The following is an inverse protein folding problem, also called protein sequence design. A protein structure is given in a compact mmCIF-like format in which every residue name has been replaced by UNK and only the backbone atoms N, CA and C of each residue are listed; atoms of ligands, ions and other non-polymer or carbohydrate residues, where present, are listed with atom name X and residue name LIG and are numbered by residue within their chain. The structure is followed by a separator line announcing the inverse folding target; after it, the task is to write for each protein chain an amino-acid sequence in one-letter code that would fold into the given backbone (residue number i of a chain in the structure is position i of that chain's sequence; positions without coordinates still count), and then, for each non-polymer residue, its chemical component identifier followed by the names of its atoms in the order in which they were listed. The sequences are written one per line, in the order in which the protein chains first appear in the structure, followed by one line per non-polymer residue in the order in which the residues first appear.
data_IF_988205553009
#
_entry.id   IF_988205553009
#
_cell.length_a   1.000
_cell.length_b   1.000
_cell.length_c   1.000
_cell.angle_alpha   90.00
_cell.angle_beta   90.00
_cell.angle_gamma   90.00
#
_symmetry.space_group_name_H-M   'P 1'
#
loop_
_entity.id
_entity.type
_entity.pdbx_description
1 polymer ?
#
# COMPACT_ATOMS: atom_id res chain seq x y z
N UNK A 1 3.76 -6.96 -0.57
CA UNK A 1 3.96 -8.20 -0.66
C UNK A 1 2.31 -8.65 -1.11
N UNK A 2 1.73 -8.48 0.05
CA UNK A 2 0.10 -9.00 0.11
C UNK A 2 -1.04 -8.88 -1.18
N UNK A 3 -0.66 -7.19 -1.38
CA UNK A 3 -1.30 -6.72 -2.22
C UNK A 3 -1.18 -7.10 -3.84
N UNK A 4 0.13 -7.23 -3.99
CA UNK A 4 0.85 -7.60 -5.71
C UNK A 4 0.07 -8.48 -6.44
N UNK A 5 0.13 -9.70 -5.38
CA UNK A 5 -0.79 -11.01 -6.45
C UNK A 5 -1.90 -10.46 -6.52
N UNK A 6 -3.03 -10.23 -6.30
CA UNK A 6 -4.06 -9.98 -6.56
C UNK A 6 -3.93 -8.69 -7.53
N UNK A 7 -3.32 -7.54 -7.45
CA UNK A 7 -3.54 -6.43 -8.67
C UNK A 7 -2.68 -6.97 -9.74
N UNK A 8 -1.57 -8.15 -9.90
CA UNK A 8 -1.16 -8.63 -10.83
C UNK A 8 -2.59 -9.32 -11.75
N UNK A 9 -2.79 -10.13 -10.75
CA UNK A 9 -3.95 -10.99 -11.49
C UNK A 9 -4.87 -10.13 -12.17
N UNK A 10 -5.55 -8.65 -11.33
CA UNK A 10 -6.12 -8.08 -12.19
C UNK A 10 -5.61 -7.16 -13.27
N UNK A 11 -4.56 -6.90 -13.11
CA UNK A 11 -3.46 -6.14 -14.11
C UNK A 11 -3.60 -7.42 -15.53
N UNK A 12 -3.48 -8.34 -15.23
CA UNK A 12 -3.60 -9.72 -16.21
C UNK A 12 -4.58 -9.05 -17.57
N UNK A 13 -5.92 -9.64 -16.55
CA UNK A 13 -7.15 -9.21 -16.67
C UNK A 13 -7.48 -8.16 -18.08
N UNK A 14 -6.84 -7.04 -17.04
CA UNK A 14 -7.36 -5.38 -17.61
C UNK A 14 -6.75 -5.06 -18.97
N UNK A 15 -5.11 -5.77 -18.68
CA UNK A 15 -4.55 -5.49 -19.75
C UNK A 15 -5.50 -5.61 -21.24
N UNK A 16 -6.04 -6.79 -21.72
CA UNK A 16 -6.89 -7.43 -22.48
C UNK A 16 -7.70 -6.35 -23.47
N UNK A 17 -8.59 -5.61 -22.08
CA UNK A 17 -8.78 -4.50 -22.49
C UNK A 17 -9.01 -3.51 -22.47
N UNK A 18 -7.81 -2.64 -21.82
CA UNK A 18 -7.75 -1.58 -21.83
C UNK A 18 -6.16 -0.78 -21.54
N UNK A 19 -5.18 0.12 -21.78
CA UNK A 19 -3.82 0.35 -21.73
C UNK A 19 -3.39 1.06 -21.07
N UNK A 20 -4.70 1.84 -20.38
CA UNK A 20 -4.23 3.14 -19.10
C UNK A 20 -5.73 2.48 -18.38
N UNK A 21 -5.29 2.97 -16.77
CA UNK A 21 -6.07 2.89 -15.68
C UNK A 21 -6.07 3.91 -14.69
N UNK A 22 -6.77 4.19 -14.07
CA UNK A 22 -6.55 5.04 -12.76
C UNK A 22 -6.85 4.31 -11.66
N UNK A 23 -5.91 4.97 -10.73
CA UNK A 23 -5.74 4.44 -9.62
C UNK A 23 -5.92 5.22 -8.42
N UNK A 24 -6.37 4.82 -7.03
CA UNK A 24 -6.60 6.09 -6.01
C UNK A 24 -5.23 5.56 -5.16
N UNK A 25 -3.87 5.12 -5.64
CA UNK A 25 -2.50 5.25 -4.96
C UNK A 25 -2.48 6.95 -4.73
N UNK A 26 -2.05 7.39 -3.01
CA UNK A 26 -1.29 8.28 -2.69
C UNK A 26 -2.77 9.00 -1.92
N UNK A 27 -4.02 8.04 -2.07
CA UNK A 27 -5.06 9.25 -1.20
C UNK A 27 -4.78 8.84 -0.15
N UNK A 28 -4.28 7.48 1.01
CA UNK A 28 -4.33 7.30 2.17
C UNK A 28 -3.02 7.93 2.36
N UNK A 29 -1.85 8.98 2.32
CA UNK A 29 -0.97 9.37 1.99
C UNK A 29 -1.28 10.74 2.44
N UNK A 30 -2.26 10.94 1.20
CA UNK A 30 -2.46 12.73 1.64
C UNK A 30 -3.16 13.29 2.36
N UNK A 31 -4.36 12.09 2.79
CA UNK A 31 -5.73 12.75 3.32
C UNK A 31 -5.53 11.50 4.46
N UNK A 32 -4.98 11.08 5.25
CA UNK A 32 -5.09 10.54 6.53
C UNK A 32 -5.96 9.08 6.34
N UNK A 33 -5.40 8.16 5.27
CA UNK A 33 -6.26 6.96 5.33
C UNK A 33 -6.22 5.93 5.80
N UNK A 34 -4.86 5.92 6.38
CA UNK A 34 -4.59 4.66 7.59
C UNK A 34 -5.25 4.62 8.70
N UNK A 35 -5.59 4.03 9.45
CA UNK A 35 -6.07 3.64 10.62
C UNK A 35 -4.95 3.84 11.90
N UNK A 36 -3.93 3.89 11.52
CA UNK A 36 -2.72 4.36 12.26
C UNK A 36 -2.69 6.07 12.98
N UNK A 37 -2.85 6.34 11.82
CA UNK A 37 -3.24 7.99 11.72
C UNK A 37 -4.03 8.49 13.05
N UNK A 38 -5.28 7.68 13.12
CA UNK A 38 -6.40 8.12 14.30
C UNK A 38 -5.43 8.35 15.59
N UNK A 39 -4.46 7.43 15.90
CA UNK A 39 -3.88 7.35 17.21
C UNK A 39 -2.73 8.48 17.25
N UNK A 40 -2.64 9.74 16.43
CA UNK A 40 -1.81 10.45 16.36
C UNK A 40 -2.47 11.82 16.98
N UNK A 41 -2.50 12.14 18.02
CA UNK A 41 -2.96 13.41 18.46
C UNK A 41 -2.44 14.80 18.18
N UNK A 42 -1.39 14.71 17.84
CA UNK A 42 -0.26 16.31 18.06
C UNK A 42 -0.83 16.31 16.03
N UNK A 43 -0.96 17.39 16.18
CA UNK A 43 -1.33 18.05 14.11
C UNK A 43 0.12 18.16 13.74
N UNK A 44 1.01 18.09 14.63
CA UNK A 44 2.56 18.07 13.58
C UNK A 44 2.60 17.17 13.25
N UNK A 45 3.09 15.67 14.48
CA UNK A 45 3.24 14.49 14.05
C UNK A 45 2.27 13.98 13.16
N UNK A 46 1.18 14.03 13.13
CA UNK A 46 0.25 13.64 11.41
C UNK A 46 1.01 14.11 10.40
N UNK A 47 1.28 16.14 10.44
CA UNK A 47 1.82 16.07 9.19
C UNK A 47 3.13 15.68 8.56
N UNK A 48 4.15 15.31 9.87
CA UNK A 48 5.44 15.16 9.43
C UNK A 48 5.43 12.97 8.92
N UNK A 49 4.32 12.51 9.34
CA UNK A 49 3.93 11.40 9.23
C UNK A 49 3.47 10.90 7.87
N UNK A 50 2.51 12.04 7.68
CA UNK A 50 1.82 12.23 6.06
C UNK A 50 2.73 12.68 4.92
N UNK A 51 4.27 13.32 5.38
CA UNK A 51 5.02 13.49 4.28
C UNK A 51 5.96 12.38 4.48
N UNK A 52 6.31 11.69 5.50
CA UNK A 52 6.86 10.32 5.56
C UNK A 52 6.22 9.16 4.82
N UNK A 53 5.21 9.11 4.48
CA UNK A 53 4.20 8.46 3.85
C UNK A 53 4.71 8.87 2.39
N UNK A 54 4.37 9.92 2.24
CA UNK A 54 4.26 10.53 0.67
C UNK A 54 5.76 10.30 0.53
N UNK A 55 7.06 10.48 0.97
CA UNK A 55 8.37 10.41 0.89
C UNK A 55 8.54 8.33 0.29
N UNK A 56 7.63 7.78 1.22
CA UNK A 56 8.27 6.62 1.39
C UNK A 56 7.57 5.56 -0.12
N UNK A 57 6.56 6.46 -0.57
CA UNK A 57 5.90 5.87 -1.78
C UNK A 57 6.61 5.08 -2.95
N UNK A 58 7.77 5.86 -3.56
CA UNK A 58 8.15 5.33 -4.41
C UNK A 58 9.29 4.01 -3.82
N UNK A 59 9.20 3.10 -3.06
CA UNK A 59 9.55 1.90 -2.45
C UNK A 59 8.35 0.93 -1.96
N UNK A 60 7.44 1.67 -2.14
CA UNK A 60 6.46 0.81 -1.57
C UNK A 60 5.19 0.56 -2.19
N UNK A 61 3.87 1.26 -2.38
CA UNK A 61 2.71 1.50 -2.79
C UNK A 61 3.26 1.32 -4.28
N UNK A 62 3.61 2.82 -4.75
CA UNK A 62 3.79 2.89 -6.43
C UNK A 62 4.76 2.27 -6.92
N UNK A 63 5.55 1.45 -6.45
CA UNK A 63 6.95 0.68 -6.58
C UNK A 63 5.71 -0.87 -7.19
N UNK A 64 5.19 -1.17 -5.92
CA UNK A 64 3.97 -2.01 -6.28
C UNK A 64 3.07 -1.64 -7.31
N UNK A 65 2.57 -0.79 -7.32
CA UNK A 65 1.81 -0.37 -8.50
C UNK A 65 2.38 -0.51 -10.00
N UNK A 66 3.54 0.10 -9.91
CA UNK A 66 4.00 0.53 -11.02
C UNK A 66 4.51 -0.87 -11.73
N UNK A 67 5.04 -1.58 -11.00
CA UNK A 67 6.24 -2.94 -11.17
C UNK A 67 5.11 -4.20 -11.88
N UNK A 68 3.84 -4.05 -10.89
CA UNK A 68 3.02 -5.24 -11.48
C UNK A 68 1.49 -4.59 -12.61
N UNK A 69 1.32 -4.01 -12.60
CA UNK A 69 0.96 -3.50 -13.79
C UNK A 69 1.85 -3.03 -15.28
N UNK A 70 3.05 -2.67 -15.24
CA UNK A 70 3.48 -2.80 -16.45
C UNK A 70 4.01 -4.05 -16.71
N UNK A 71 4.71 -5.13 -15.71
CA UNK A 71 4.18 -6.49 -16.36
C UNK A 71 3.61 -6.75 -17.16
N UNK A 72 2.32 -6.41 -17.14
CA UNK A 72 1.61 -6.75 -18.37
C UNK A 72 1.46 -5.69 -19.22
N UNK A 73 2.10 -4.61 -19.09
CA UNK A 73 2.05 -3.82 -20.37
C UNK A 73 0.85 -2.59 -20.10
N UNK A 74 0.26 -2.27 -18.71
CA UNK A 74 -0.87 -1.26 -18.34
C UNK A 74 -0.46 -0.51 -17.72
N UNK A 75 -0.68 0.83 -18.16
CA UNK A 75 -0.09 1.95 -17.44
C UNK A 75 -1.31 2.29 -16.38
N UNK A 76 -0.71 2.29 -15.12
CA UNK A 76 -1.40 3.05 -13.94
C UNK A 76 -1.24 4.58 -14.20
N UNK A 77 -2.30 5.39 -14.22
CA UNK A 77 -1.95 6.68 -13.05
C UNK A 77 -2.82 7.04 -12.22
N UNK A 78 -2.15 7.76 -11.47
CA UNK A 78 -2.19 7.84 -9.96
C UNK A 78 -2.42 9.55 -9.67
N UNK A 79 -3.66 9.45 -10.12
CA UNK A 79 -4.51 11.25 -10.17
C UNK A 79 -4.29 12.01 -8.73
N UNK A 80 -4.13 11.02 -7.54
CA UNK A 80 -4.06 11.88 -6.45
C UNK A 80 -2.92 12.10 -6.20
N UNK A 81 -1.55 11.89 -7.09
CA UNK A 81 -0.47 12.55 -6.25
C UNK A 81 -0.15 13.02 -7.84
N UNK A 82 -0.87 13.88 -8.83
CA UNK A 82 -0.58 14.86 -9.34
C UNK A 82 -0.16 16.18 -8.61
N UNK A 83 0.53 17.11 -8.93
CA UNK A 83 1.50 18.11 -8.14
C UNK A 83 0.29 19.09 -7.61
N UNK A 84 -0.16 18.84 -8.88
CA UNK A 84 -1.28 20.65 -8.29
C UNK A 84 -1.95 19.86 -7.16
N UNK A 85 -2.44 18.39 -6.96
CA UNK A 85 -3.05 18.17 -5.67
C UNK A 85 -2.79 17.92 -4.35
N UNK A 86 -0.94 17.55 -4.67
CA UNK A 86 -0.23 17.05 -3.66
C UNK A 86 -0.17 18.75 -3.17
N UNK A 87 0.47 19.81 -3.77
CA UNK A 87 0.69 20.89 -2.76
C UNK A 87 -1.09 21.74 -2.06
N UNK A 88 -1.89 21.21 -3.30
CA UNK A 88 -3.24 21.83 -2.52
C UNK A 88 -3.40 21.15 -1.25
N UNK A 89 -3.33 19.84 -1.25
CA UNK A 89 -3.18 19.28 0.31
C UNK A 89 -2.57 19.73 1.03
N UNK A 90 -1.11 20.14 0.79
CA UNK A 90 -0.22 21.28 1.66
C UNK A 90 -0.90 22.28 2.07
N UNK A 91 -1.25 22.75 1.44
CA UNK A 91 -2.13 24.18 1.88
C UNK A 91 -3.41 23.76 2.66
N UNK A 92 -3.94 22.68 3.00
CA UNK A 92 -5.13 22.53 4.14
C UNK A 92 -4.46 22.41 5.28
N UNK A 93 -4.94 22.86 6.18
CA UNK A 93 -4.73 22.66 7.95
C UNK A 93 -4.97 21.39 8.12
N UNK A 94 -3.63 20.62 8.48
CA UNK A 94 -3.67 19.75 9.06
C UNK A 94 -5.13 18.97 9.68
N UNK A 95 -5.23 19.89 11.10
CA UNK A 95 -6.36 19.59 11.79
C UNK A 95 -7.60 19.17 10.74
N UNK A 96 -7.68 19.31 9.76
CA UNK A 96 -9.32 19.24 8.82
C UNK A 96 -8.79 17.77 7.86
N UNK A 97 -7.42 16.92 8.53
CA UNK A 97 -7.69 15.65 8.25
C UNK A 97 -7.39 14.89 9.29
N UNK A 98 -7.76 15.17 10.24
CA UNK A 98 -7.98 14.39 11.38
C UNK A 98 -9.67 13.58 11.27
N UNK A 99 -9.57 12.89 12.09
CA UNK A 99 -11.23 12.41 12.34
C UNK A 99 -12.25 12.82 12.29
N UNK A 100 -13.49 13.20 11.62
CA UNK A 100 -14.17 14.07 12.43
C UNK A 100 -15.18 13.77 13.62
N UNK A 101 -16.32 14.01 13.07
CA UNK A 101 -17.22 13.68 14.47
C UNK A 101 -17.99 12.09 14.25
N UNK A 102 -17.75 11.81 12.64
CA UNK A 102 -18.22 10.04 12.66
C UNK A 102 -16.93 9.10 12.57
N UNK A 103 -15.70 9.67 12.73
CA UNK A 103 -14.43 9.05 12.78
C UNK A 103 -14.14 8.36 11.89
N UNK A 104 -14.55 8.53 10.67
CA UNK A 104 -13.82 7.96 9.14
C UNK A 104 -12.54 8.48 9.14
N UNK A 105 -11.83 8.08 8.49
CA UNK A 105 -10.09 7.84 7.81
C UNK A 105 -10.45 8.67 6.90
N UNK A 106 -10.04 9.63 6.30
CA UNK A 106 -10.42 10.66 4.86
C UNK A 106 -11.55 11.42 4.94
N UNK A 107 -11.89 12.04 6.30
CA UNK A 107 -13.10 12.67 6.54
C UNK A 107 -13.62 13.82 5.58
N UNK A 108 -12.00 14.72 5.50
CA UNK A 108 -12.45 15.62 4.40
C UNK A 108 -12.67 15.26 2.49
N UNK A 109 -11.85 14.50 2.66
CA UNK A 109 -11.81 14.14 1.17
C UNK A 109 -13.26 13.60 0.68
N UNK A 110 -14.13 12.46 1.70
CA UNK A 110 -15.22 12.14 1.82
C UNK A 110 -16.26 13.03 2.08
N UNK A 111 -16.08 14.29 2.36
CA UNK A 111 -17.13 15.39 2.50
C UNK A 111 -17.04 16.23 1.30
N UNK A 112 -16.01 16.27 0.37
CA UNK A 112 -15.66 17.17 -0.43
C UNK A 112 -16.54 16.11 -2.07
N UNK A 113 -16.38 15.02 -1.63
CA UNK A 113 -17.22 14.01 -2.93
C UNK A 113 -18.86 13.57 -2.01
N UNK A 114 -19.31 14.71 -0.77
CA UNK A 114 -20.88 14.63 -0.91
C UNK A 114 -21.88 14.57 -2.01
N UNK A 115 -22.46 13.94 -2.35
CA UNK A 115 -23.33 13.79 -3.60
C UNK A 115 -23.22 13.34 -4.58
N UNK A 116 -21.70 13.20 -5.09
CA UNK A 116 -21.21 12.13 -5.83
C UNK A 116 -21.47 10.78 -6.01
N UNK A 117 -21.30 10.36 -4.92
CA UNK A 117 -21.58 8.45 -4.51
C UNK A 117 -22.71 8.32 -3.52
N UNK A 118 -22.89 7.62 -3.75
CA UNK A 118 -23.77 6.61 -2.55
C UNK A 118 -23.43 7.05 -1.44
N UNK A 119 -24.41 7.37 -0.36
CA UNK A 119 -23.70 7.40 1.09
C UNK A 119 -23.11 5.77 1.63
N UNK A 120 -23.47 5.47 1.35
CA UNK A 120 -23.52 3.95 1.93
C UNK A 120 -21.88 3.39 1.07
N UNK A 121 -21.74 3.98 0.34
CA UNK A 121 -20.05 3.88 -0.41
C UNK A 121 -19.40 4.54 0.14
N UNK A 122 -19.89 6.35 0.29
CA UNK A 122 -18.73 7.13 0.77
C UNK A 122 -18.38 7.51 2.42
N UNK A 123 -19.00 6.69 2.79
CA UNK A 123 -18.71 6.41 4.07
C UNK A 123 -18.48 5.00 4.87
N UNK A 124 -18.60 4.00 3.75
CA UNK A 124 -17.90 2.53 4.44
C UNK A 124 -16.92 2.44 5.18
N UNK A 125 -16.43 2.57 5.81
CA UNK A 125 -15.48 1.86 6.68
C UNK A 125 -14.30 1.55 5.69
N UNK A 126 -12.72 1.67 5.93
CA UNK A 126 -11.89 1.89 4.77
C UNK A 126 -11.79 0.13 5.23
N UNK A 127 -11.67 -1.06 3.86
CA UNK A 127 -10.67 -2.04 4.31
C UNK A 127 -9.18 -2.16 3.37
N UNK A 128 -7.97 -2.73 4.22
CA UNK A 128 -7.03 -3.09 3.65
C UNK A 128 -7.29 -3.65 2.38
N UNK A 129 -6.61 -3.85 0.78
CA UNK A 129 -6.68 -4.27 -0.20
C UNK A 129 -6.65 -6.04 0.34
N UNK A 130 -5.55 -6.27 0.85
CA UNK A 130 -5.10 -7.65 1.17
C UNK A 130 -6.13 -8.62 1.54
N UNK A 131 -6.92 -7.75 2.90
CA UNK A 131 -7.70 -8.42 3.76
C UNK A 131 -9.32 -8.28 2.92
N UNK A 132 -9.30 -7.65 2.20
CA UNK A 132 -10.83 -6.95 1.56
C UNK A 132 -10.79 -8.05 -0.17
N UNK A 133 -9.28 -8.34 -0.73
CA UNK A 133 -9.57 -9.51 -1.12
C UNK A 133 -9.73 -10.82 -1.05
N UNK A 134 -9.11 -11.70 0.38
CA UNK A 134 -8.83 -12.44 1.32
C UNK A 134 -7.54 -13.13 0.76
N UNK A 135 -6.67 -12.30 0.39
CA UNK A 135 -4.93 -12.71 -0.02
C UNK A 135 -4.34 -13.06 0.90
N UNK A 136 -4.71 -12.61 2.16
CA UNK A 136 -3.77 -12.58 3.46
C UNK A 136 -3.58 -13.99 4.05
N UNK A 137 -5.28 -14.31 4.08
CA UNK A 137 -5.39 -16.03 4.10
C UNK A 137 -4.78 -16.83 3.54
N UNK A 138 -4.93 -17.14 2.05
CA UNK A 138 -3.95 -18.00 1.10
C UNK A 138 -2.65 -17.82 1.07
N UNK A 139 -2.27 -16.34 1.26
CA UNK A 139 -0.43 -15.99 0.92
C UNK A 139 0.14 -17.02 2.27
N UNK A 140 -0.61 -16.75 3.71
CA UNK A 140 -0.48 -17.15 5.02
C UNK A 140 -0.44 -18.98 4.53
N UNK A 141 -0.83 -19.54 4.53
CA UNK A 141 -1.09 -21.20 4.08
C UNK A 141 0.06 -21.39 3.29
N UNK A 142 0.46 -20.29 2.18
CA UNK A 142 1.32 -20.81 1.05
C UNK A 142 2.55 -20.60 1.91
N UNK A 143 2.55 -19.91 2.38
CA UNK A 143 3.87 -19.28 3.07
C UNK A 143 4.62 -20.95 4.04
N UNK A 144 3.21 -21.07 5.11
CA UNK A 144 3.65 -22.24 5.80
C UNK A 144 4.38 -23.77 5.07
N UNK A 145 3.43 -23.95 3.32
CA UNK A 145 4.13 -24.88 2.91
C UNK A 145 5.30 -24.60 2.73
N UNK A 146 5.79 -23.08 2.38
CA UNK A 146 7.27 -23.26 1.78
C UNK A 146 8.17 -23.06 3.02
N UNK A 147 8.34 -22.84 3.74
CA UNK A 147 8.52 -23.13 5.12
C UNK A 147 8.41 -23.18 6.34
N UNK A 148 8.60 -24.70 6.73
CA UNK A 148 7.91 -25.37 7.64
C UNK A 148 8.61 -24.86 8.99
N UNK A 149 7.64 -24.93 10.24
CA UNK A 149 7.99 -24.19 11.14
C UNK A 149 9.03 -24.86 12.30
N UNK A 150 10.17 -25.46 11.66
CA UNK A 150 11.17 -25.97 12.36
C UNK A 150 12.39 -24.86 11.71
N UNK A 151 13.42 -24.35 13.06
CA UNK A 151 14.04 -23.34 12.67
C UNK A 151 14.36 -22.40 12.01
N UNK A 152 13.12 -22.09 11.27
CA UNK A 152 13.39 -20.70 10.41
C UNK A 152 13.45 -19.52 10.69
N UNK A 153 13.68 -19.55 12.15
CA UNK A 153 13.99 -18.04 12.80
C UNK A 153 15.21 -18.24 13.25
N UNK A 154 16.13 -18.76 12.92
CA UNK A 154 17.87 -18.77 13.06
C UNK A 154 18.07 -18.80 11.20
N UNK A 155 17.23 -19.02 10.46
CA UNK A 155 17.32 -18.42 9.30
C UNK A 155 16.97 -17.15 8.67
N UNK A 156 18.40 -17.05 7.41
CA UNK A 156 18.48 -15.45 7.30
C UNK A 156 18.84 -15.49 5.28
N UNK A 157 18.72 -14.68 4.58
CA UNK A 157 19.06 -14.67 3.41
C UNK A 157 19.88 -13.27 3.06
N UNK A 158 21.07 -13.59 2.81
CA UNK A 158 22.17 -12.26 2.83
C UNK A 158 21.31 -10.65 2.01
N UNK A 159 21.92 -9.76 2.62
CA UNK A 159 21.52 -8.33 1.80
C UNK A 159 19.96 -8.07 2.88
N UNK A 160 18.85 -8.81 2.74
CA UNK A 160 17.43 -7.96 3.53
C UNK A 160 18.02 -8.23 4.90
N UNK A 161 17.02 -7.26 5.61
CA UNK A 161 16.92 -7.94 7.00
C UNK A 161 16.38 -9.24 7.70
N UNK A 162 16.65 -9.43 9.15
CA UNK A 162 16.26 -10.87 9.58
C UNK A 162 14.69 -10.83 9.12
N UNK A 163 14.26 -12.29 8.86
CA UNK A 163 12.90 -12.25 8.32
C UNK A 163 12.09 -12.34 10.03
N UNK A 164 10.82 -11.33 9.67
CA UNK A 164 10.55 -11.28 11.24
C UNK A 164 8.89 -12.43 10.99
N UNK A 165 8.52 -12.98 9.92
CA UNK A 165 7.61 -14.32 9.78
C UNK A 165 8.24 -14.94 8.70
N UNK A 166 7.63 -16.68 8.71
CA UNK A 166 7.93 -17.22 7.95
C UNK A 166 7.25 -16.87 6.12
N UNK A 167 6.63 -16.01 6.04
CA UNK A 167 6.04 -15.42 4.53
C UNK A 167 7.25 -14.50 4.23
N UNK A 168 8.07 -13.44 5.50
CA UNK A 168 9.25 -12.89 4.73
C UNK A 168 10.03 -13.70 4.67
N UNK A 169 10.48 -14.59 5.26
CA UNK A 169 11.48 -15.82 5.23
C UNK A 169 11.27 -16.27 3.57
N UNK A 170 10.18 -16.85 2.95
CA UNK A 170 9.82 -17.44 2.27
C UNK A 170 10.03 -16.69 0.72
N UNK A 171 9.25 -14.59 1.23
CA UNK A 171 9.96 -14.23 -0.08
C UNK A 171 11.21 -13.67 0.11
N UNK A 172 11.82 -13.74 0.75
CA UNK A 172 13.85 -13.38 0.71
C UNK A 172 14.38 -14.69 0.41
N UNK A 173 13.67 -15.49 0.03
CA UNK A 173 14.34 -17.52 -0.33
C UNK A 173 13.98 -16.78 -1.97
N UNK A 174 12.54 -16.78 -2.22
CA UNK A 174 12.21 -16.32 -3.59
C UNK A 174 13.12 -15.39 -4.11
N UNK A 175 13.27 -14.20 -3.68
CA UNK A 175 14.22 -12.99 -4.03
C UNK A 175 15.28 -13.47 -4.57
N UNK A 176 16.36 -14.51 -3.35
CA UNK A 176 17.69 -14.68 -3.93
C UNK A 176 17.69 -15.77 -4.51
N UNK A 177 17.14 -16.65 -4.72
CA UNK A 177 16.99 -17.24 -5.67
C UNK A 177 16.59 -17.19 -7.31
N UNK A 178 15.79 -16.50 -7.69
CA UNK A 178 15.00 -15.76 -8.71
C UNK A 178 16.12 -14.49 -9.27
N UNK A 179 16.33 -13.53 -8.44
CA UNK A 179 17.23 -12.46 -8.93
C UNK A 179 18.34 -12.06 -8.13
N UNK A 180 18.80 -13.38 -8.09
CA UNK A 180 20.27 -13.45 -7.46
C UNK A 180 21.28 -12.37 -8.35
N UNK A 181 22.00 -11.42 -7.20
CA UNK A 181 22.84 -10.33 -8.09
C UNK A 181 22.48 -8.85 -8.04
N UNK A 182 20.79 -9.15 -7.67
CA UNK A 182 20.21 -7.43 -7.80
C UNK A 182 19.94 -7.18 -6.28
N UNK A 183 20.52 -5.76 -6.34
CA UNK A 183 20.74 -5.25 -5.14
C UNK A 183 18.94 -5.24 -4.26
N UNK A 184 19.52 -6.07 -2.84
CA UNK A 184 17.95 -5.70 -1.74
C UNK A 184 17.73 -4.82 -1.32
N UNK A 185 18.52 -3.68 -1.69
CA UNK A 185 17.67 -2.22 -1.46
C UNK A 185 16.68 -1.73 -2.56
N UNK A 186 16.37 -2.87 -3.48
CA UNK A 186 15.21 -2.90 -4.45
C UNK A 186 14.13 -3.42 -4.38
N UNK A 187 14.35 -4.33 -2.97
CA UNK A 187 13.20 -5.39 -2.53
C UNK A 187 11.92 -4.01 -1.64
N UNK A 188 11.43 -3.93 -2.26
CA UNK A 188 10.26 -3.21 -1.37
C UNK A 188 9.72 -3.50 0.04
N UNK A 189 10.15 -2.68 1.17
CA UNK A 189 10.21 -3.18 2.46
C UNK A 189 8.39 -2.88 2.92
N UNK A 190 8.26 -3.72 3.74
CA UNK A 190 6.70 -3.13 5.09
C UNK A 190 7.03 -1.48 5.41
N UNK A 191 5.73 -0.68 5.09
CA UNK A 191 5.61 0.65 5.55
C UNK A 191 6.26 0.31 7.38
N UNK A 192 5.87 -0.95 7.80
CA UNK A 192 6.10 -0.98 9.56
C UNK A 192 7.83 -1.42 9.55
N UNK A 193 9.06 -1.36 8.71
CA UNK A 193 10.03 -1.59 8.74
C UNK A 193 10.58 -0.76 8.58
#
# INVERSE_FOLDING_TARGET
MRSAVPNYLLAETTAETVKVVLTGEGADELFAGYAHYRDIDEARDLADELRRGISGLHNLNLQRCDRVTMARGLEARVPFLDRDLVDLAGCIPIEWRLPGELGQEKALLREAFTGWLPDDLLWRPKEQFGDGSGTADVMTERAAHLVPEDDWADEGVAGPPAPRTREELAYQRMFATRLAGVNSHVLGRFATA
#
